data_IF_334376920607
#
_entry.id   IF_334376920607
#
_cell.length_a   1.000
_cell.length_b   1.000
_cell.length_c   1.000
_cell.angle_alpha   90.00
_cell.angle_beta   90.00
_cell.angle_gamma   90.00
#
_symmetry.space_group_name_H-M   'P 1'
#
loop_
_entity.id
_entity.type
_entity.pdbx_description
1 polymer ?
#
# COMPACT_ATOMS: atom_id res chain seq x y z
N UNK A 1 -3.60 -11.44 36.15
CA UNK A 1 -3.50 -10.77 34.69
C UNK A 1 -5.42 -10.59 34.95
N UNK A 2 -5.33 -8.94 34.77
CA UNK A 2 -6.87 -8.71 34.05
C UNK A 2 -7.50 -9.21 33.68
N UNK A 3 -8.82 -9.12 33.24
CA UNK A 3 -9.00 -9.65 31.58
C UNK A 3 -8.73 -8.73 30.62
N UNK A 4 -8.61 -7.39 30.79
CA UNK A 4 -8.64 -6.59 30.15
C UNK A 4 -6.66 -6.59 29.85
N UNK A 5 -6.19 -6.64 30.30
CA UNK A 5 -4.67 -6.94 30.03
C UNK A 5 -4.22 -8.43 28.99
N UNK A 6 -4.91 -9.21 29.69
CA UNK A 6 -5.22 -10.17 28.95
C UNK A 6 -6.13 -10.75 27.29
N UNK A 7 -6.59 -9.87 26.84
CA UNK A 7 -7.18 -9.53 25.58
C UNK A 7 -5.84 -8.44 24.81
N UNK A 8 -5.72 -7.37 25.51
CA UNK A 8 -4.31 -6.53 25.31
C UNK A 8 -3.34 -7.37 24.54
N UNK A 9 -2.90 -8.17 25.69
CA UNK A 9 -1.70 -9.39 24.94
C UNK A 9 -1.92 -10.30 23.95
N UNK A 10 -3.13 -10.87 23.89
CA UNK A 10 -3.76 -11.78 22.73
C UNK A 10 -3.89 -10.78 21.29
N UNK A 11 -3.71 -9.05 21.63
CA UNK A 11 -4.25 -8.26 20.37
C UNK A 11 -2.37 -7.86 19.95
N UNK A 12 -1.91 -8.11 20.92
CA UNK A 12 -0.33 -7.77 20.37
C UNK A 12 -0.09 -9.08 19.88
N UNK A 13 0.07 -9.80 20.71
CA UNK A 13 -0.05 -11.28 19.95
C UNK A 13 0.30 -11.79 18.42
N UNK A 14 -1.72 -11.38 18.43
CA UNK A 14 -2.38 -11.10 16.81
C UNK A 14 -2.05 -10.42 15.98
N UNK A 15 -1.30 -9.20 15.96
CA UNK A 15 -0.95 -8.53 15.49
C UNK A 15 0.25 -8.56 14.83
N UNK A 16 1.31 -9.11 15.92
CA UNK A 16 2.75 -9.42 15.29
C UNK A 16 2.61 -10.51 14.33
N UNK A 17 1.72 -11.73 14.88
CA UNK A 17 1.62 -12.76 13.81
C UNK A 17 1.34 -12.31 12.38
N UNK A 18 0.30 -11.45 11.72
CA UNK A 18 -0.36 -10.84 11.37
C UNK A 18 0.57 -10.03 10.05
N UNK A 19 1.07 -9.30 11.33
CA UNK A 19 2.12 -7.77 10.08
C UNK A 19 3.23 -8.70 9.81
N UNK A 20 4.07 -10.32 10.40
CA UNK A 20 4.89 -10.83 9.73
C UNK A 20 4.47 -11.44 8.24
N UNK A 21 3.09 -12.27 8.36
CA UNK A 21 1.96 -12.49 7.39
C UNK A 21 0.97 -12.35 6.87
N UNK A 22 1.58 -11.00 5.97
CA UNK A 22 0.26 -10.18 5.64
C UNK A 22 -1.10 -11.30 4.67
N UNK A 23 -0.30 -11.48 4.39
CA UNK A 23 -1.19 -12.80 3.12
C UNK A 23 -1.67 -13.64 4.07
N UNK A 24 -1.29 -14.51 4.71
CA UNK A 24 -2.13 -15.11 6.10
C UNK A 24 -3.87 -14.07 6.88
N UNK A 25 -3.11 -12.90 6.67
CA UNK A 25 -4.42 -12.19 7.10
C UNK A 25 -5.39 -11.40 6.34
N UNK A 26 -5.18 -11.32 5.14
CA UNK A 26 -5.86 -11.49 3.60
C UNK A 26 -6.31 -12.30 3.65
N UNK A 27 -6.11 -13.85 3.60
CA UNK A 27 -7.14 -15.07 3.64
C UNK A 27 -7.68 -15.46 5.24
N UNK A 28 -7.55 -15.13 5.48
CA UNK A 28 -7.68 -15.69 7.58
C UNK A 28 -8.87 -14.05 7.72
N UNK A 29 -8.49 -13.09 7.82
CA UNK A 29 -9.25 -12.02 8.56
C UNK A 29 -10.15 -11.35 7.19
N UNK A 30 -9.56 -11.05 5.96
CA UNK A 30 -10.73 -10.63 4.72
C UNK A 30 -11.35 -11.40 4.01
N UNK A 31 -10.69 -12.89 4.41
CA UNK A 31 -11.65 -14.05 3.16
C UNK A 31 -11.25 -13.91 1.56
N UNK A 32 -10.07 -13.14 1.39
CA UNK A 32 -9.59 -12.92 0.37
C UNK A 32 -8.86 -14.31 0.07
N UNK A 33 -8.97 -14.81 -1.34
CA UNK A 33 -8.24 -15.93 -1.70
C UNK A 33 -7.32 -15.24 -2.31
N UNK A 34 -6.17 -15.43 -2.45
CA UNK A 34 -4.86 -15.29 -2.76
C UNK A 34 -3.85 -16.42 -3.75
N UNK A 35 -3.61 -16.09 -4.68
CA UNK A 35 -2.83 -17.16 -5.87
C UNK A 35 -1.44 -16.91 -5.03
N UNK A 36 -0.53 -17.85 -5.51
CA UNK A 36 0.45 -18.40 -4.68
C UNK A 36 1.24 -16.99 -5.06
N UNK A 37 2.03 -16.68 -6.45
CA UNK A 37 1.94 -15.49 -6.93
C UNK A 37 2.02 -13.84 -6.21
N UNK A 38 0.54 -13.95 -5.79
CA UNK A 38 0.33 -12.91 -5.06
C UNK A 38 0.57 -12.78 -3.24
N UNK A 39 0.84 -13.81 -3.25
CA UNK A 39 0.54 -14.15 -1.74
C UNK A 39 2.63 -13.95 -1.25
N UNK A 40 3.06 -14.48 -2.44
CA UNK A 40 4.81 -13.55 -2.30
C UNK A 40 4.50 -12.19 -2.27
N UNK A 41 4.47 -11.54 -3.48
CA UNK A 41 4.06 -10.48 -3.87
C UNK A 41 3.97 -9.66 -2.41
N UNK A 42 2.78 -9.65 -2.22
CA UNK A 42 1.91 -9.16 -0.76
C UNK A 42 2.87 -8.99 0.17
N UNK A 43 3.61 -10.51 0.28
CA UNK A 43 4.68 -10.41 1.95
C UNK A 43 5.78 -9.42 1.50
N UNK A 44 6.53 -9.45 -0.10
CA UNK A 44 7.23 -9.13 0.17
C UNK A 44 6.90 -6.88 -0.06
N UNK A 45 5.71 -6.06 -0.67
CA UNK A 45 5.57 -5.50 -0.33
C UNK A 45 5.34 -5.06 1.18
N UNK A 46 5.19 -6.06 1.27
CA UNK A 46 4.76 -5.22 3.41
C UNK A 46 6.52 -5.37 3.86
N UNK A 47 7.12 -6.17 3.39
CA UNK A 47 9.26 -6.40 3.86
C UNK A 47 9.74 -4.92 3.17
N UNK A 48 9.33 -4.53 2.20
CA UNK A 48 10.38 -3.33 1.59
C UNK A 48 9.65 -2.21 2.00
N UNK A 49 10.98 -1.49 1.58
CA UNK A 49 10.33 0.47 2.02
C UNK A 49 10.06 0.35 0.72
N UNK A 50 11.14 0.32 -0.47
CA UNK A 50 10.71 0.53 -2.15
C UNK A 50 10.80 -0.42 -2.77
N UNK A 51 9.62 -0.86 -3.27
CA UNK A 51 8.88 -2.07 -3.86
C UNK A 51 8.88 -1.55 -5.36
N UNK A 52 8.89 -2.22 -6.39
CA UNK A 52 9.15 -2.63 -8.19
C UNK A 52 8.41 -3.44 -8.44
N UNK A 53 7.04 -3.15 -9.13
CA UNK A 53 6.40 -4.49 -10.01
C UNK A 53 6.62 -3.91 -11.18
N UNK A 54 7.03 -4.43 -12.17
CA UNK A 54 6.83 -4.82 -13.34
C UNK A 54 6.31 -5.79 -13.93
N UNK A 55 4.84 -5.93 -14.36
CA UNK A 55 4.32 -6.93 -14.77
C UNK A 55 3.22 -6.79 -15.74
N UNK A 56 2.55 -7.71 -16.87
CA UNK A 56 2.13 -7.48 -17.84
C UNK A 56 0.11 -6.77 -17.47
N UNK A 57 -0.02 -6.76 -18.44
CA UNK A 57 -1.91 -6.73 -18.63
C UNK A 57 -2.57 -7.74 -18.00
N UNK A 58 -3.41 -7.60 -17.21
CA UNK A 58 -4.06 -8.53 -16.71
C UNK A 58 -4.07 -9.20 -15.71
N UNK A 59 -2.03 -8.99 -15.01
CA UNK A 59 -1.86 -9.98 -13.85
C UNK A 59 -2.42 -9.30 -12.34
N UNK A 60 -3.63 -8.75 -12.74
CA UNK A 60 -4.12 -8.45 -11.41
C UNK A 60 -3.09 -6.64 -10.84
N UNK A 61 -2.64 -6.31 -11.17
CA UNK A 61 -1.91 -5.20 -9.91
C UNK A 61 -2.43 -4.26 -9.65
N UNK A 62 -3.71 -4.14 -9.89
CA UNK A 62 -4.81 -2.70 -9.62
C UNK A 62 -5.65 -3.75 -8.38
N UNK A 63 -5.98 -5.03 -8.27
CA UNK A 63 -6.49 -6.09 -7.11
C UNK A 63 -5.09 -6.21 -6.29
N UNK A 64 -3.82 -6.37 -6.45
CA UNK A 64 -2.89 -6.28 -5.68
C UNK A 64 -2.36 -5.14 -4.50
N UNK A 65 -2.69 -4.29 -5.34
CA UNK A 65 -2.32 -2.79 -4.76
C UNK A 65 -3.83 -2.47 -3.68
N UNK A 66 -5.12 -2.35 -4.18
CA UNK A 66 -6.53 -2.54 -3.23
C UNK A 66 -6.12 -3.84 -2.20
N UNK A 67 -5.69 -4.76 -2.49
CA UNK A 67 -5.37 -5.96 -1.07
C UNK A 67 -4.27 -5.42 -0.09
N UNK A 68 -3.46 -4.56 -0.58
CA UNK A 68 -2.11 -4.30 0.06
C UNK A 68 -2.47 -2.80 0.75
N UNK A 69 -3.14 -2.27 0.34
CA UNK A 69 -3.58 -0.64 1.01
C UNK A 69 -4.77 -0.73 2.26
N UNK A 70 -5.39 -2.07 2.23
CA UNK A 70 -6.32 -2.31 3.25
C UNK A 70 -5.68 -3.09 4.02
N UNK A 71 -5.03 -3.98 3.69
CA UNK A 71 -4.20 -4.79 4.78
C UNK A 71 -3.58 -4.08 5.88
N UNK A 72 -2.62 -2.87 5.13
CA UNK A 72 -1.84 -1.79 5.26
C UNK A 72 -2.80 -1.08 6.51
N UNK A 73 -3.54 -0.50 5.94
CA UNK A 73 -4.54 0.39 7.26
C UNK A 73 -5.42 -0.43 7.54
N UNK A 74 -4.98 -1.71 7.92
CA UNK A 74 -6.04 -2.35 9.67
C UNK A 74 -4.70 -2.88 10.52
N UNK A 75 -4.05 -3.38 9.46
CA UNK A 75 -2.22 -3.75 10.65
C UNK A 75 -1.53 -2.82 11.20
N UNK A 76 -1.61 -1.60 10.39
CA UNK A 76 -0.96 -0.57 11.06
C UNK A 76 -1.47 0.81 11.18
N UNK A 77 -2.58 0.76 12.16
CA UNK A 77 -3.47 2.14 12.43
C UNK A 77 -2.78 3.26 12.22
N UNK A 78 -3.66 4.23 11.76
CA UNK A 78 -3.11 5.57 11.61
C UNK A 78 -2.21 5.42 10.34
N UNK A 79 -2.11 4.90 9.27
CA UNK A 79 -1.76 4.69 7.99
C UNK A 79 -1.66 5.88 7.14
N UNK A 80 -1.30 6.58 6.56
CA UNK A 80 -1.62 7.65 5.42
C UNK A 80 -1.33 7.34 3.74
N UNK A 81 -2.39 6.56 3.30
CA UNK A 81 -1.74 6.22 1.75
C UNK A 81 -2.12 7.42 1.17
N UNK A 82 -1.19 7.61 -0.28
CA UNK A 82 -1.14 8.28 -1.54
C UNK A 82 -1.33 7.44 -2.46
N UNK A 83 -2.51 7.67 -3.37
CA UNK A 83 -2.10 6.84 -4.23
C UNK A 83 -1.89 7.66 -5.95
N UNK A 84 -0.85 7.51 -6.75
CA UNK A 84 -1.18 8.81 -7.52
C UNK A 84 -0.63 7.78 -8.83
N UNK A 85 -0.94 8.03 -10.41
CA UNK A 85 -1.60 7.59 -11.58
C UNK A 85 -0.78 8.53 -12.01
N UNK A 86 -0.67 8.01 -13.80
CA UNK A 86 -0.50 8.84 -14.63
C UNK A 86 -1.68 10.29 -15.10
N UNK A 87 -3.13 9.51 -14.92
CA UNK A 87 -4.74 9.55 -14.81
C UNK A 87 -5.19 9.32 -13.39
N UNK A 88 -5.66 10.49 -13.09
CA UNK A 88 -6.93 10.32 -11.60
C UNK A 88 -7.69 9.28 -11.71
N UNK A 89 -8.48 8.69 -13.05
CA UNK A 89 -9.41 7.46 -13.51
C UNK A 89 -8.61 6.80 -12.85
N UNK A 90 -7.36 5.94 -13.14
CA UNK A 90 -6.57 4.85 -13.20
C UNK A 90 -6.07 4.69 -11.66
N UNK A 91 -6.17 6.10 -10.46
CA UNK A 91 -5.75 6.07 -9.43
C UNK A 91 -7.05 5.53 -8.78
N UNK A 92 -8.06 6.30 -9.32
CA UNK A 92 -10.00 5.71 -9.10
C UNK A 92 -10.27 4.33 -8.80
N UNK A 93 -9.54 3.65 -9.73
CA UNK A 93 -9.88 1.68 -9.56
C UNK A 93 -8.95 1.45 -8.81
N UNK A 94 -8.41 1.69 -8.21
CA UNK A 94 -7.87 1.17 -6.72
C UNK A 94 -8.65 1.59 -5.56
N UNK A 95 -9.63 2.64 -5.20
CA UNK A 95 -10.29 2.76 -4.11
C UNK A 95 -11.84 1.96 -5.12
N UNK A 96 -11.90 1.81 -6.33
CA UNK A 96 -13.26 1.04 -6.46
C UNK A 96 -13.47 -0.35 -6.26
N UNK A 97 -11.58 -0.89 -6.68
CA UNK A 97 -11.41 -2.78 -6.28
C UNK A 97 -11.72 -2.81 -4.76
N UNK A 98 -11.38 -1.92 -4.04
CA UNK A 98 -11.61 -1.72 -2.31
C UNK A 98 -13.19 -1.63 -2.23
N UNK A 99 -14.09 -0.86 -2.44
CA UNK A 99 -15.10 -0.77 -2.40
C UNK A 99 -17.05 -1.39 -3.14
N UNK A 100 -16.47 -2.04 -4.42
CA UNK A 100 -17.02 -2.65 -4.82
C UNK A 100 -16.79 -4.40 -5.25
N UNK A 101 -15.59 -4.70 -4.75
CA UNK A 101 -15.37 -6.13 -4.88
C UNK A 101 -14.72 -6.08 -3.47
N UNK A 102 -13.88 -5.87 -2.94
CA UNK A 102 -13.30 -6.58 -1.49
C UNK A 102 -14.40 -6.10 -0.60
N UNK A 103 -14.72 -5.14 -0.61
CA UNK A 103 -15.54 -4.59 0.73
C UNK A 103 -17.41 -5.87 0.96
N UNK A 104 -17.65 -5.52 -0.48
CA UNK A 104 -19.11 -6.79 -0.43
C UNK A 104 -18.56 -8.11 0.00
N UNK A 105 -17.54 -8.55 -0.54
CA UNK A 105 -16.81 -9.95 -0.04
C UNK A 105 -16.10 -10.15 1.04
N UNK A 106 -15.91 -9.02 2.22
CA UNK A 106 -15.69 -9.37 3.71
C UNK A 106 -16.28 -8.23 4.84
N UNK A 107 -16.90 -9.26 5.55
CA UNK A 107 -17.69 -8.79 7.06
C UNK A 107 -16.59 -7.59 7.53
N UNK A 108 -15.88 -8.01 7.67
CA UNK A 108 -14.44 -7.63 8.47
C UNK A 108 -14.56 -6.13 8.31
N UNK A 109 -13.91 -6.49 6.60
CA UNK A 109 -14.20 -4.97 5.99
C UNK A 109 -14.71 -3.85 6.16
N UNK A 110 -15.71 -4.43 5.58
CA UNK A 110 -17.19 -3.88 5.81
C UNK A 110 -17.00 -3.20 7.35
N UNK A 111 -16.54 -3.70 8.55
CA UNK A 111 -17.01 -2.88 9.57
C UNK A 111 -15.85 -2.56 10.05
N UNK A 112 -14.27 -2.52 9.55
CA UNK A 112 -13.21 -1.46 8.98
C UNK A 112 -13.51 0.01 8.51
N UNK A 113 -14.10 -0.21 7.67
CA UNK A 113 -14.46 1.40 6.82
C UNK A 113 -15.13 1.74 7.27
N UNK A 114 -14.99 3.32 7.72
CA UNK A 114 -16.11 4.41 7.55
C UNK A 114 -17.01 5.12 6.67
N UNK A 115 -18.01 4.53 6.15
CA UNK A 115 -18.39 5.07 4.87
C UNK A 115 -19.28 6.79 4.90
N UNK A 116 -19.28 7.04 6.20
CA UNK A 116 -19.80 8.45 6.18
C UNK A 116 -18.99 9.39 5.41
N UNK A 117 -17.38 8.84 5.65
CA UNK A 117 -16.09 9.70 5.18
C UNK A 117 -15.39 9.10 4.52
N UNK A 118 -15.83 8.40 3.70
CA UNK A 118 -15.06 7.88 2.75
C UNK A 118 -16.39 7.75 1.11
N UNK A 119 -15.29 8.46 0.35
CA UNK A 119 -15.89 8.78 -0.86
C UNK A 119 -15.13 8.51 -2.13
N UNK A 120 -15.50 7.82 -3.08
CA UNK A 120 -14.73 7.48 -4.31
C UNK A 120 -14.90 7.94 -5.50
N UNK A 121 -15.71 8.90 -5.77
CA UNK A 121 -16.42 10.30 -6.31
C UNK A 121 -15.90 11.51 -6.34
N UNK A 122 -15.53 12.34 -6.76
CA UNK A 122 -15.04 13.69 -6.62
C UNK A 122 -13.69 13.83 -6.91
N UNK A 123 -13.35 15.37 -6.30
CA UNK A 123 -12.08 16.11 -6.10
C UNK A 123 -11.04 15.60 -4.94
N UNK A 124 -12.03 14.66 -3.99
CA UNK A 124 -11.20 14.34 -2.86
C UNK A 124 -11.80 12.86 -2.50
N UNK A 125 -11.42 11.78 -3.80
CA UNK A 125 -11.77 10.51 -3.58
C UNK A 125 -10.63 9.74 -2.61
N UNK A 126 -11.03 9.57 -1.71
CA UNK A 126 -10.61 8.78 -0.14
C UNK A 126 -11.05 7.55 0.04
N UNK A 127 -10.84 6.42 0.94
CA UNK A 127 -11.24 5.79 1.80
C UNK A 127 -10.77 6.13 3.51
N UNK A 128 -11.69 5.92 4.10
CA UNK A 128 -11.57 6.16 5.85
C UNK A 128 -11.73 4.85 6.20
N UNK A 129 -10.54 4.93 7.34
CA UNK A 129 -11.19 3.43 8.38
C UNK A 129 -11.16 4.10 9.89
N UNK A 130 -12.14 3.72 10.52
CA UNK A 130 -12.37 4.22 12.06
C UNK A 130 -10.91 3.80 12.86
N UNK A 131 -9.96 3.35 12.58
CA UNK A 131 -8.56 3.20 13.17
C UNK A 131 -8.03 4.41 12.70
N UNK A 132 -8.39 4.98 11.86
CA UNK A 132 -8.10 6.96 11.62
C UNK A 132 -7.03 6.67 10.38
N UNK A 133 -6.49 5.40 9.45
CA UNK A 133 -6.22 5.27 8.72
C UNK A 133 -6.91 5.90 7.39
N UNK A 134 -6.23 6.07 6.08
CA UNK A 134 -6.69 6.59 5.07
C UNK A 134 -5.83 6.99 4.15
N UNK A 135 -6.36 5.58 2.54
CA UNK A 135 -6.30 5.97 1.42
C UNK A 135 -6.83 6.85 0.08
N UNK A 136 -5.96 7.84 0.15
CA UNK A 136 -6.26 8.87 -0.48
C UNK A 136 -6.01 8.79 -2.36
N UNK A 137 -6.65 9.05 -2.95
CA UNK A 137 -6.10 9.53 -4.41
C UNK A 137 -5.66 10.85 -4.60
N UNK A 138 -4.49 10.86 -5.32
CA UNK A 138 -3.66 12.59 -5.51
C UNK A 138 -3.18 12.33 -7.21
N UNK A 139 -3.69 14.00 -7.67
CA UNK A 139 -2.71 13.39 -8.58
C UNK A 139 -1.39 14.07 -8.71
N UNK A 140 -1.14 13.57 -10.34
CA UNK A 140 0.24 13.76 -10.08
C UNK A 140 1.08 15.32 -10.47
N UNK A 141 0.11 16.40 -9.88
CA UNK A 141 0.40 17.65 -10.38
C UNK A 141 0.93 18.64 -9.31
N UNK A 142 0.72 19.83 -9.61
CA UNK A 142 1.73 20.91 -8.14
C UNK A 142 0.37 21.40 -7.41
N UNK A 143 -0.83 21.31 -8.07
CA UNK A 143 -1.90 21.13 -6.83
C UNK A 143 -1.77 20.35 -5.79
N UNK A 144 -1.14 19.62 -6.12
CA UNK A 144 -1.35 18.43 -4.90
C UNK A 144 -0.19 18.43 -3.88
N UNK A 145 0.39 19.43 -3.73
CA UNK A 145 1.87 20.13 -2.66
C UNK A 145 1.16 19.62 -1.01
N UNK A 146 -0.38 19.88 -1.35
CA UNK A 146 -1.02 20.13 0.27
C UNK A 146 -1.08 18.45 0.89
N UNK A 147 -0.70 17.39 0.04
CA UNK A 147 -1.35 16.05 0.84
C UNK A 147 0.28 15.43 1.62
N UNK A 148 -0.18 15.14 2.50
CA UNK A 148 0.88 14.05 3.11
C UNK A 148 0.49 12.37 3.49
N UNK A 149 1.52 11.99 3.18
CA UNK A 149 1.47 10.19 3.71
C UNK A 149 2.97 9.62 3.95
N UNK A 150 2.61 8.48 4.46
CA UNK A 150 3.69 7.69 5.09
C UNK A 150 3.70 6.46 4.07
N UNK A 151 3.12 6.56 3.31
CA UNK A 151 2.82 5.41 1.95
C UNK A 151 2.44 5.75 0.72
N UNK A 152 3.52 6.27 -0.38
CA UNK A 152 2.72 6.42 -1.49
C UNK A 152 2.94 4.99 -2.43
N UNK A 153 2.10 5.01 -3.40
CA UNK A 153 1.75 4.23 -3.93
C UNK A 153 1.54 4.70 -5.50
N UNK A 154 2.66 4.18 -6.50
CA UNK A 154 2.80 4.74 -7.80
C UNK A 154 1.73 3.74 -9.02
N UNK A 155 0.72 4.02 -9.22
CA UNK A 155 0.11 3.09 -10.24
C UNK A 155 0.45 3.22 -11.80
N UNK A 156 0.99 2.60 -12.38
CA UNK A 156 1.42 2.73 -13.71
C UNK A 156 2.47 3.88 -13.86
N UNK A 157 3.27 4.04 -12.95
CA UNK A 157 4.50 5.32 -12.31
C UNK A 157 4.87 5.30 -13.91
N UNK A 158 5.20 4.32 -14.90
CA UNK A 158 5.97 4.69 -16.52
C UNK A 158 4.77 5.82 -16.62
N UNK A 159 4.12 6.19 -16.78
CA UNK A 159 3.36 7.39 -17.27
C UNK A 159 3.78 8.55 -16.40
N UNK A 160 4.08 8.78 -15.27
CA UNK A 160 4.14 10.22 -14.48
C UNK A 160 5.65 10.05 -14.71
N UNK A 161 6.09 11.32 -15.07
CA UNK A 161 7.09 12.02 -15.12
C UNK A 161 8.47 11.95 -13.97
N UNK A 162 9.35 11.51 -14.02
CA UNK A 162 10.30 11.45 -13.11
C UNK A 162 10.68 12.38 -12.05
N UNK A 163 10.39 13.60 -13.06
CA UNK A 163 10.45 15.10 -12.46
C UNK A 163 8.98 15.11 -11.34
N UNK A 164 7.88 14.78 -11.90
CA UNK A 164 7.34 15.19 -11.00
C UNK A 164 7.00 13.99 -9.96
N UNK A 165 7.33 12.59 -10.16
CA UNK A 165 7.92 11.93 -8.93
C UNK A 165 8.74 12.34 -7.93
N UNK A 166 9.81 13.16 -8.27
CA UNK A 166 11.17 13.15 -7.71
C UNK A 166 10.66 14.76 -6.36
N UNK A 167 10.20 15.25 -7.42
CA UNK A 167 9.66 17.26 -6.94
C UNK A 167 8.72 16.72 -6.61
N UNK A 168 7.97 16.28 -6.83
CA UNK A 168 6.55 17.06 -6.09
C UNK A 168 5.71 15.50 -5.08
N UNK A 169 5.85 14.47 -5.58
CA UNK A 169 5.06 13.55 -5.05
C UNK A 169 5.64 12.95 -3.89
N UNK A 170 7.18 12.42 -4.35
CA UNK A 170 8.40 11.97 -2.92
C UNK A 170 8.08 12.97 -1.69
N UNK A 171 7.54 14.48 -1.68
CA UNK A 171 7.73 15.34 -0.95
C UNK A 171 6.57 14.91 -0.27
N UNK A 172 5.31 14.31 -0.31
CA UNK A 172 4.46 14.28 0.53
C UNK A 172 4.62 13.00 1.56
N UNK A 173 5.83 11.97 1.21
CA UNK A 173 6.71 11.42 2.33
C UNK A 173 6.95 11.87 3.46
N UNK A 174 6.42 12.81 4.18
CA UNK A 174 6.76 13.45 5.59
C UNK A 174 6.18 13.13 6.77
N UNK A 175 5.14 12.16 5.82
CA UNK A 175 3.89 12.04 7.37
C UNK A 175 4.61 10.64 8.14
N UNK A 176 4.96 10.86 9.93
CA UNK A 176 5.06 10.03 10.72
C UNK A 176 3.54 9.02 11.08
N UNK A 177 3.77 7.61 10.77
CA UNK A 177 2.57 7.21 11.34
C UNK A 177 2.08 7.32 13.05
N UNK A 178 1.16 7.81 13.48
CA UNK A 178 0.45 8.19 14.86
C UNK A 178 -0.34 7.54 15.12
N UNK A 179 -0.81 6.32 15.74
CA UNK A 179 -1.70 5.37 15.94
C UNK A 179 -2.98 6.62 16.79
N UNK A 180 -3.88 7.16 17.37
CA UNK A 180 -4.63 7.47 18.02
C UNK A 180 -5.07 6.82 19.43
N UNK A 181 -5.07 5.78 19.00
CA UNK A 181 -5.60 4.54 20.00
C UNK A 181 -4.43 3.67 20.90
N UNK A 182 -3.47 4.19 20.63
CA UNK A 182 -1.66 3.82 22.44
C UNK A 182 -1.69 4.48 23.51
N UNK A 183 -2.07 3.64 24.25
CA UNK A 183 -1.63 3.97 25.92
C UNK A 183 -0.59 5.50 25.92
N UNK A 184 0.86 5.20 24.86
CA UNK A 184 1.59 5.98 24.56
C UNK A 184 1.06 7.65 24.75
N UNK A 185 2.12 8.53 25.22
CA UNK A 185 1.91 9.47 25.72
C UNK A 185 1.90 9.74 23.78
N UNK A 186 2.02 11.62 23.26
CA UNK A 186 2.18 12.06 21.74
C UNK A 186 4.08 11.98 21.79
N UNK A 187 4.68 11.81 23.16
CA UNK A 187 6.26 12.09 23.10
C UNK A 187 6.84 10.99 23.08
N UNK A 188 6.12 9.56 23.48
CA UNK A 188 6.53 8.37 23.43
C UNK A 188 6.46 7.48 21.68
N UNK A 189 5.07 8.19 21.54
CA UNK A 189 4.96 7.77 19.81
C UNK A 189 5.95 8.33 18.89
N UNK A 190 6.12 9.83 18.98
CA UNK A 190 7.17 10.57 18.34
C UNK A 190 8.41 9.52 18.55
N UNK A 191 8.58 8.82 19.30
CA UNK A 191 10.35 8.62 19.74
C UNK A 191 10.43 6.89 18.89
N UNK A 192 9.02 6.76 19.26
CA UNK A 192 8.78 4.91 18.42
C UNK A 192 8.72 5.05 17.20
N UNK A 193 7.83 5.82 16.81
CA UNK A 193 7.39 5.83 15.26
C UNK A 193 8.36 6.17 14.26
N UNK A 194 9.48 7.58 14.89
CA UNK A 194 10.58 7.88 14.18
C UNK A 194 11.29 6.93 13.57
N UNK A 195 11.44 5.64 14.11
CA UNK A 195 12.41 4.56 13.43
C UNK A 195 11.87 3.81 11.89
N UNK A 196 9.97 4.30 12.01
CA UNK A 196 9.38 3.62 11.12
C UNK A 196 9.77 4.29 9.69
N UNK A 197 10.19 3.69 8.76
CA UNK A 197 10.80 4.17 7.37
C UNK A 197 9.03 4.32 6.91
N UNK A 198 9.22 5.76 5.84
CA UNK A 198 8.11 5.45 4.84
C UNK A 198 8.32 4.96 3.69
N UNK A 199 6.91 4.53 3.01
CA UNK A 199 7.00 3.04 1.92
C UNK A 199 6.71 3.80 0.73
N UNK A 200 7.32 3.30 -0.50
CA UNK A 200 7.15 3.84 -1.76
C UNK A 200 6.76 2.60 -2.66
N UNK A 201 5.87 2.23 -3.37
CA UNK A 201 5.10 1.22 -3.96
C UNK A 201 5.55 1.56 -5.36
N UNK A 202 5.96 1.03 -6.10
CA UNK A 202 5.56 1.64 -8.35
C UNK A 202 5.49 0.40 -8.28
N UNK A 203 4.61 0.74 -9.50
CA UNK A 203 3.70 -0.75 -9.69
C UNK A 203 3.33 -0.08 -11.71
N UNK A 204 3.82 -1.20 -12.41
CA UNK A 204 3.80 -0.81 -14.11
C UNK A 204 3.39 -2.01 -14.31
N UNK A 205 3.45 -1.76 -15.93
CA UNK A 205 3.27 -2.87 -16.92
C UNK A 205 5.50 -2.38 -17.70
N UNK A 206 5.78 -3.00 -18.30
CA UNK A 206 6.75 -2.87 -19.10
C UNK A 206 6.90 -1.90 -20.08
N UNK A 207 7.79 -1.76 -20.09
CA UNK A 207 8.54 0.07 -21.09
C UNK A 207 9.83 -0.02 -22.06
N UNK A 208 9.73 0.91 -22.84
CA UNK A 208 10.84 0.83 -23.21
C UNK A 208 12.42 0.95 -22.41
N UNK A 209 13.41 0.63 -23.00
CA UNK A 209 14.46 0.10 -21.99
C UNK A 209 15.05 1.38 -22.14
N UNK A 210 15.27 2.47 -23.32
CA UNK A 210 15.76 3.94 -22.90
C UNK A 210 14.79 5.15 -22.00
N UNK A 211 13.63 3.89 -21.31
CA UNK A 211 13.10 5.10 -20.58
C UNK A 211 13.23 5.27 -19.18
N UNK A 212 13.46 6.07 -18.21
CA UNK A 212 13.68 6.03 -16.85
C UNK A 212 13.06 5.13 -15.86
N UNK A 213 11.85 4.77 -16.53
CA UNK A 213 10.98 3.33 -15.63
C UNK A 213 11.83 2.18 -15.49
N UNK A 214 12.72 1.87 -16.25
CA UNK A 214 13.73 1.18 -16.83
C UNK A 214 15.12 1.19 -15.54
N UNK A 215 15.71 2.34 -16.20
CA UNK A 215 16.82 2.78 -14.99
C UNK A 215 16.14 2.81 -13.78
N UNK A 216 14.98 2.93 -13.31
CA UNK A 216 14.13 2.97 -11.97
C UNK A 216 14.56 1.35 -11.36
N UNK A 217 14.13 -0.03 -12.52
CA UNK A 217 14.36 -0.88 -12.07
C UNK A 217 15.87 -1.52 -12.02
N UNK A 218 16.57 -1.23 -13.03
CA UNK A 218 17.74 -1.35 -12.57
C UNK A 218 18.46 -0.82 -11.30
N UNK A 219 18.38 0.48 -11.05
CA UNK A 219 18.31 1.01 -9.80
C UNK A 219 18.48 0.47 -8.81
N UNK A 220 16.70 -0.27 -8.32
CA UNK A 220 16.53 -0.91 -7.63
C UNK A 220 17.06 -1.96 -7.30
N UNK A 221 17.14 -2.59 -8.82
CA UNK A 221 17.80 -4.33 -8.57
C UNK A 221 19.19 -4.28 -7.86
N UNK A 222 19.99 -2.94 -8.29
CA UNK A 222 21.51 -3.29 -7.81
C UNK A 222 21.71 -2.79 -5.94
N UNK A 223 20.35 -2.08 -5.76
CA UNK A 223 20.21 -1.51 -4.46
C UNK A 223 19.78 -2.98 -3.58
N UNK A 224 19.12 -4.03 -4.15
CA UNK A 224 18.32 -5.19 -3.72
C UNK A 224 19.22 -5.91 -2.99
N UNK A 225 20.83 -6.20 -3.69
CA UNK A 225 21.66 -7.12 -3.54
C UNK A 225 22.44 -6.31 -1.91
N UNK A 226 22.45 -5.23 -1.67
CA UNK A 226 22.63 -5.17 -0.32
C UNK A 226 21.82 -5.43 0.70
N UNK A 227 21.73 -6.51 1.44
CA UNK A 227 21.10 -6.87 2.29
C UNK A 227 20.18 -6.36 3.42
N UNK A 228 21.31 -5.39 3.93
CA UNK A 228 20.91 -3.93 4.65
C UNK A 228 19.81 -3.01 4.24
N UNK A 229 19.44 -3.05 3.00
CA UNK A 229 18.72 -2.24 2.07
C UNK A 229 17.15 -3.39 1.76
N UNK A 230 16.01 -2.63 2.29
CA UNK A 230 15.32 -2.85 2.28
C UNK A 230 14.22 -2.66 0.88
N UNK A 231 14.70 -3.33 -0.06
CA UNK A 231 14.40 -2.77 -1.53
C UNK A 231 14.11 -4.31 -2.34
N UNK A 232 13.32 -3.81 -3.03
CA UNK A 232 12.69 -5.47 -3.91
C UNK A 232 12.20 -5.04 -5.44
N UNK A 233 12.93 -5.61 -6.46
CA UNK A 233 12.26 -5.61 -7.81
C UNK A 233 11.81 -6.71 -8.55
N UNK A 234 10.84 -6.98 -8.84
CA UNK A 234 10.56 -8.37 -9.74
C UNK A 234 9.27 -8.04 -10.77
N UNK A 235 9.56 -9.08 -12.14
CA UNK A 235 8.96 -8.87 -13.21
C UNK A 235 8.53 -10.28 -13.37
N UNK A 236 6.96 -9.67 -14.25
CA UNK A 236 6.62 -11.16 -14.52
C UNK A 236 5.76 -11.02 -16.07
N UNK A 237 6.13 -12.16 -16.65
CA UNK A 237 5.64 -11.68 -18.29
C UNK A 237 4.00 -12.35 -17.92
N UNK A 238 3.95 -12.32 -19.24
CA UNK A 238 1.89 -12.68 -19.44
C UNK A 238 1.78 -14.10 -19.39
N UNK A 239 2.48 -15.22 -19.52
CA UNK A 239 2.90 -16.47 -19.64
C UNK A 239 2.11 -17.29 -18.02
N UNK A 240 2.64 -16.17 -17.12
CA UNK A 240 2.07 -16.65 -16.06
C UNK A 240 0.72 -15.70 -15.36
N UNK A 241 0.35 -14.93 -16.51
CA UNK A 241 -1.57 -14.64 -16.40
C UNK A 241 -2.01 -15.93 -17.04
N UNK A 242 -1.48 -16.53 -18.10
CA UNK A 242 -2.36 -17.34 -18.88
C UNK A 242 -2.08 -18.44 -17.80
N UNK A 243 -1.18 -19.08 -17.29
CA UNK A 243 -1.32 -20.41 -15.72
C UNK A 243 -2.13 -19.88 -15.27
N UNK A 244 -2.14 -18.76 -14.64
CA UNK A 244 -3.11 -18.71 -13.38
C UNK A 244 -4.55 -18.53 -13.75
N UNK A 245 -4.76 -18.51 -15.06
CA UNK A 245 -6.26 -18.02 -15.30
C UNK A 245 -6.80 -16.68 -15.29
N UNK A 246 -5.81 -15.77 -15.44
CA UNK A 246 -6.14 -14.03 -15.26
C UNK A 246 -6.29 -13.56 -16.26
#
# INVERSE_FOLDING_TARGET
MDRYESVMEGAAIWGAFYRANPDKFAEDYLHIQLKLFQRILLTMMFWSTTFVLIACRGLGKTYLSAIYCVVRCILYPGTKICIASGTRGQAINVLEKIMLELKPQSYELRAEIDDKQSKINGTNAQIVFFNTSVIKVVTASDNARGNRCNVLLLDEYRLISKDTIDTVLKKFLTLRRMPRYEELTDAEKKIEYAKEKNLTMYLSSAYFKDHWSYTKCMDTFEIMKDENRRQFVCGFPYELSIEEGL
#
